data_IF_992889214095
#
_entry.id   IF_992889214095
#
_cell.length_a   1.000
_cell.length_b   1.000
_cell.length_c   1.000
_cell.angle_alpha   90.00
_cell.angle_beta   90.00
_cell.angle_gamma   90.00
#
_symmetry.space_group_name_H-M   'P 1'
#
loop_
_entity.id
_entity.type
_entity.pdbx_description
1 polymer ?
#
# COMPACT_ATOMS: atom_id res chain seq x y z
N UNK A 1 -6.37 -5.91 7.48
CA UNK A 1 -5.27 -5.75 7.30
C UNK A 1 -4.57 -7.10 7.48
N UNK A 2 -5.14 -8.26 8.33
CA UNK A 2 -4.50 -9.50 8.58
C UNK A 2 -4.42 -10.16 7.30
N UNK A 3 -5.79 -10.01 6.63
CA UNK A 3 -5.87 -10.86 5.25
C UNK A 3 -5.21 -10.99 4.11
N UNK A 4 -4.77 -9.01 3.98
CA UNK A 4 -3.61 -8.66 2.97
C UNK A 4 -2.33 -8.98 3.66
N UNK A 5 -2.18 -8.75 4.82
CA UNK A 5 -0.29 -9.06 5.44
C UNK A 5 -0.03 -10.90 4.61
N UNK A 6 -0.81 -11.33 4.93
CA UNK A 6 -0.57 -12.65 5.00
C UNK A 6 -0.71 -13.20 3.04
N UNK A 7 -1.54 -12.43 2.41
CA UNK A 7 -1.47 -12.89 0.92
C UNK A 7 0.03 -11.55 0.10
N UNK A 8 -0.08 -10.77 1.27
CA UNK A 8 0.97 -10.17 -0.20
C UNK A 8 2.73 -10.39 0.36
N UNK A 9 2.54 -11.51 1.74
CA UNK A 9 3.44 -11.98 1.85
C UNK A 9 3.64 -13.09 0.55
N UNK A 10 2.84 -13.58 0.86
CA UNK A 10 3.05 -15.02 -0.31
C UNK A 10 3.44 -14.08 -1.46
N UNK A 11 2.83 -13.10 -1.87
CA UNK A 11 3.32 -13.02 -3.47
C UNK A 11 4.49 -12.73 -3.28
N UNK A 12 4.77 -11.37 -2.30
CA UNK A 12 5.94 -10.96 -2.25
C UNK A 12 6.04 -9.38 -2.27
N UNK A 13 6.42 -8.83 -0.68
CA UNK A 13 6.12 -7.20 -0.19
C UNK A 13 7.64 -7.41 0.32
N UNK A 14 8.32 -6.29 0.21
CA UNK A 14 9.18 -5.71 1.34
C UNK A 14 8.85 -5.01 2.83
N UNK A 15 7.77 -3.90 2.54
CA UNK A 15 7.60 -3.46 3.96
C UNK A 15 6.16 -3.51 3.40
N UNK A 16 5.41 -3.10 4.83
CA UNK A 16 3.79 -2.96 4.93
C UNK A 16 3.68 -1.64 6.15
N UNK A 17 3.10 -0.36 6.06
CA UNK A 17 3.30 0.39 6.95
C UNK A 17 1.69 0.48 6.99
N UNK A 18 1.15 0.99 8.38
CA UNK A 18 -0.21 0.89 8.92
C UNK A 18 0.06 2.56 8.74
N UNK A 19 -1.24 3.12 8.16
CA UNK A 19 -1.35 4.55 8.03
C UNK A 19 -2.68 4.90 8.83
N UNK A 20 -2.65 6.13 9.55
CA UNK A 20 -3.60 6.97 10.50
C UNK A 20 -4.08 8.00 9.71
N UNK A 21 -5.10 7.62 9.24
CA UNK A 21 -5.73 8.68 8.00
C UNK A 21 -7.16 9.36 8.61
N UNK A 22 -7.44 10.54 7.98
CA UNK A 22 -8.40 11.07 8.63
C UNK A 22 -9.54 10.46 8.79
N UNK A 23 -9.90 9.62 7.27
CA UNK A 23 -11.04 8.50 7.38
C UNK A 23 -11.10 7.18 8.18
N UNK A 24 -9.93 7.47 8.75
CA UNK A 24 -9.64 5.85 9.08
C UNK A 24 -10.90 5.13 10.02
N UNK A 25 -11.18 3.97 9.92
CA UNK A 25 -12.52 3.10 11.19
C UNK A 25 -11.54 2.57 12.45
N UNK A 26 -10.75 1.83 11.54
CA UNK A 26 -9.62 1.63 12.76
C UNK A 26 -8.18 2.41 12.99
N UNK A 27 -8.42 2.93 14.29
CA UNK A 27 -6.73 3.18 14.41
C UNK A 27 -5.79 2.64 15.29
N UNK A 28 -6.03 1.30 16.10
CA UNK A 28 -5.19 0.27 16.45
C UNK A 28 -4.79 -0.59 15.39
N UNK A 29 -3.83 -1.40 15.51
CA UNK A 29 -3.39 -2.78 14.82
C UNK A 29 -2.67 -3.83 16.22
N UNK A 30 -2.42 -4.38 16.10
CA UNK A 30 -1.99 -5.31 16.78
C UNK A 30 -0.79 -5.89 16.08
N UNK A 31 0.28 -5.61 16.42
CA UNK A 31 1.39 -5.84 15.76
C UNK A 31 2.06 -7.25 15.86
N UNK A 32 2.10 -7.99 17.20
CA UNK A 32 2.07 -9.25 17.54
C UNK A 32 1.46 -10.17 16.47
N UNK A 33 -0.04 -10.05 16.27
CA UNK A 33 -1.01 -10.77 15.20
C UNK A 33 -0.11 -10.76 14.30
N UNK A 34 -0.29 -9.46 13.85
CA UNK A 34 0.19 -9.27 12.25
C UNK A 34 1.41 -10.02 12.19
N UNK A 35 2.74 -9.94 13.07
CA UNK A 35 4.04 -10.98 12.61
C UNK A 35 3.61 -12.33 12.76
N UNK A 36 3.03 -12.95 13.47
CA UNK A 36 2.62 -14.22 13.54
C UNK A 36 1.80 -14.78 11.80
N UNK A 37 1.27 -13.41 11.53
CA UNK A 37 0.70 -14.09 9.94
C UNK A 37 1.61 -14.14 8.78
N UNK A 38 2.69 -12.66 9.41
CA UNK A 38 3.73 -12.81 8.39
C UNK A 38 4.43 -14.03 8.04
N UNK A 39 4.96 -14.69 9.68
CA UNK A 39 5.93 -15.70 9.48
C UNK A 39 5.24 -17.20 8.76
N UNK A 40 3.62 -16.96 9.24
CA UNK A 40 3.31 -18.08 8.58
C UNK A 40 3.38 -18.42 7.00
N UNK A 41 2.80 -17.15 6.85
CA UNK A 41 2.71 -16.92 5.26
C UNK A 41 4.58 -17.06 4.53
N UNK A 42 4.94 -16.66 4.86
CA UNK A 42 6.20 -16.59 4.56
C UNK A 42 6.77 -18.49 4.59
N UNK A 43 6.39 -18.83 5.42
CA UNK A 43 7.04 -20.67 5.93
C UNK A 43 6.04 -21.04 4.60
N UNK A 44 4.64 -20.77 4.67
CA UNK A 44 4.08 -21.84 3.65
C UNK A 44 4.29 -21.66 2.13
N UNK A 45 4.59 -20.09 1.93
CA UNK A 45 4.76 -19.72 0.58
C UNK A 45 6.57 -20.11 0.21
N UNK A 46 7.55 -20.84 1.23
CA UNK A 46 8.72 -20.82 1.31
C UNK A 46 9.44 -19.29 0.69
N UNK A 47 9.53 -18.39 1.11
CA UNK A 47 10.18 -16.79 1.16
C UNK A 47 10.74 -17.01 1.80
N UNK A 48 11.78 -16.57 1.11
CA UNK A 48 13.19 -16.66 2.38
C UNK A 48 13.51 -15.32 3.64
N UNK A 49 12.26 -14.00 2.92
CA UNK A 49 12.68 -12.95 3.74
C UNK A 49 10.94 -12.97 4.43
N UNK A 50 11.43 -12.25 5.12
CA UNK A 50 10.17 -11.65 6.17
C UNK A 50 10.06 -10.08 5.46
N UNK A 51 8.72 -9.76 5.30
CA UNK A 51 8.56 -8.14 5.34
C UNK A 51 8.58 -7.40 6.46
N UNK A 52 9.10 -6.24 6.37
CA UNK A 52 9.35 -5.11 7.39
C UNK A 52 7.52 -4.83 7.64
N UNK A 53 7.27 -4.92 8.97
CA UNK A 53 6.51 -4.23 9.59
C UNK A 53 6.42 -3.21 10.24
N UNK A 54 6.45 -2.23 9.41
CA UNK A 54 5.81 -0.35 10.50
C UNK A 54 4.60 -0.35 11.66
N UNK A 55 4.64 -0.36 12.45
CA UNK A 55 3.50 -0.02 12.67
C UNK A 55 2.75 1.51 12.48
N UNK A 56 1.68 1.74 13.12
CA UNK A 56 0.79 2.71 12.96
C UNK A 56 1.61 4.10 13.02
N UNK A 57 1.04 4.98 11.96
CA UNK A 57 2.17 5.81 11.51
C UNK A 57 0.96 7.12 10.82
N UNK A 58 1.83 8.14 11.57
CA UNK A 58 0.05 9.38 10.81
C UNK A 58 0.62 10.00 9.68
N UNK A 59 -0.39 10.21 8.60
CA UNK A 59 0.00 10.12 7.59
C UNK A 59 1.04 11.28 6.78
N UNK A 60 0.56 12.23 7.53
CA UNK A 60 1.53 13.40 7.16
C UNK A 60 3.03 13.27 7.86
N UNK A 61 2.88 12.51 8.86
CA UNK A 61 4.10 12.23 9.07
C UNK A 61 5.33 11.14 7.97
N UNK A 62 4.36 10.12 7.67
CA UNK A 62 4.56 9.38 6.35
C UNK A 62 4.75 9.76 5.38
N UNK A 63 4.52 10.74 4.90
CA UNK A 63 4.27 11.12 3.46
C UNK A 63 5.18 11.96 3.66
N UNK A 64 6.11 12.31 4.29
CA UNK A 64 6.77 13.31 4.17
C UNK A 64 8.25 12.98 4.45
N UNK A 65 8.72 11.58 4.68
CA UNK A 65 9.69 10.78 4.61
C UNK A 65 10.21 10.70 3.29
N UNK A 66 11.86 10.85 2.92
CA UNK A 66 12.39 10.18 1.88
C UNK A 66 12.07 9.31 1.88
N UNK A 67 12.22 8.33 0.34
CA UNK A 67 12.11 7.70 -0.53
C UNK A 67 12.67 6.93 -1.82
N UNK A 68 13.58 6.72 -2.00
CA UNK A 68 14.62 6.50 -3.46
C UNK A 68 13.03 5.19 -3.74
N UNK A 69 12.32 5.82 -4.89
CA UNK A 69 11.99 5.01 -6.03
C UNK A 69 10.72 5.93 -6.15
N UNK A 70 9.77 4.86 -6.99
CA UNK A 70 8.53 5.96 -7.23
C UNK A 70 7.39 6.01 -6.51
N UNK A 71 6.88 7.13 -5.87
CA UNK A 71 5.77 7.12 -4.59
C UNK A 71 4.29 7.31 -5.44
N UNK A 72 3.23 6.35 -5.36
CA UNK A 72 1.96 6.49 -5.92
C UNK A 72 1.09 6.20 -4.99
N UNK A 73 0.22 7.30 -5.39
CA UNK A 73 -1.32 7.02 -4.52
C UNK A 73 -2.67 6.72 -5.38
N UNK A 74 -3.20 5.54 -4.50
CA UNK A 74 -4.54 5.04 -5.01
C UNK A 74 -5.43 6.08 -4.65
N UNK A 75 -6.27 6.92 -5.69
CA UNK A 75 -7.47 7.45 -4.72
C UNK A 75 -8.66 7.21 -5.54
N UNK A 76 -9.73 7.78 -5.09
CA UNK A 76 -10.87 7.50 -5.78
C UNK A 76 -11.63 9.33 -6.00
N UNK A 77 -11.19 10.05 -5.69
CA UNK A 77 -11.44 11.43 -6.25
C UNK A 77 -11.58 11.47 -7.72
N UNK A 78 -12.65 12.55 -8.62
CA UNK A 78 -12.66 12.28 -9.62
C UNK A 78 -11.62 13.00 -10.22
N UNK A 79 -11.47 12.58 -11.50
CA UNK A 79 -10.08 12.76 -12.48
C UNK A 79 -9.79 11.74 -12.88
N UNK A 80 -9.77 12.12 -14.19
CA UNK A 80 -8.50 10.90 -14.97
C UNK A 80 -7.32 10.49 -14.73
N UNK A 81 -6.85 9.46 -14.58
CA UNK A 81 -5.58 9.01 -13.49
C UNK A 81 -5.16 7.79 -14.54
N UNK A 82 -3.48 7.53 -14.68
CA UNK A 82 -3.15 6.47 -15.57
C UNK A 82 -3.53 5.12 -14.40
N UNK A 83 -3.30 3.91 -15.11
CA UNK A 83 -3.36 2.73 -14.68
C UNK A 83 -1.67 2.39 -13.76
N UNK A 84 -2.03 2.11 -12.75
CA UNK A 84 -0.58 1.54 -11.83
C UNK A 84 0.48 0.76 -12.86
N UNK A 85 -0.29 -0.34 -13.77
CA UNK A 85 -0.10 -0.63 -14.57
C UNK A 85 0.72 -0.27 -16.28
N UNK A 86 0.28 0.97 -15.95
CA UNK A 86 0.94 1.58 -16.89
C UNK A 86 1.80 3.22 -16.77
N UNK A 87 2.27 3.01 -15.72
CA UNK A 87 2.69 4.04 -15.11
C UNK A 87 3.85 3.02 -14.72
N UNK A 88 4.11 2.41 -13.44
CA UNK A 88 5.33 1.56 -13.00
C UNK A 88 5.58 0.84 -14.22
N UNK A 89 7.72 1.10 -14.15
CA UNK A 89 8.42 0.33 -14.67
C UNK A 89 9.08 -0.63 -13.83
N UNK A 90 9.22 -1.90 -14.52
CA UNK A 90 9.72 -2.95 -13.61
C UNK A 90 11.43 -2.16 -13.03
N UNK A 91 11.62 -3.06 -12.28
CA UNK A 91 12.95 -2.93 -11.02
C UNK A 91 12.80 -1.93 -10.61
N UNK A 92 11.92 -0.79 -10.76
CA UNK A 92 12.12 0.21 -10.18
C UNK A 92 11.73 -0.11 -8.42
N UNK A 93 12.19 0.41 -7.37
CA UNK A 93 10.97 0.59 -6.20
C UNK A 93 10.12 1.67 -6.26
N UNK A 94 8.86 0.94 -5.21
CA UNK A 94 7.67 1.04 -5.28
C UNK A 94 7.00 1.75 -4.04
N UNK A 95 6.84 2.64 -3.92
CA UNK A 95 5.90 2.68 -2.33
C UNK A 95 4.38 3.30 -2.64
N UNK A 96 3.57 2.58 -2.11
CA UNK A 96 1.93 2.78 -2.87
C UNK A 96 0.48 3.02 -1.57
N UNK A 97 0.55 4.37 -1.55
CA UNK A 97 -0.43 4.62 -0.70
C UNK A 97 -1.80 4.09 -1.03
N UNK A 98 -2.74 3.13 -0.23
CA UNK A 98 -4.06 2.71 0.03
C UNK A 98 -4.72 3.37 1.02
N UNK A 99 -5.67 3.94 0.22
CA UNK A 99 -6.73 4.57 1.68
C UNK A 99 -6.98 4.00 2.38
N UNK A 100 -7.79 4.23 3.62
CA UNK A 100 -8.51 3.69 4.57
C UNK A 100 -10.52 3.51 3.77
N UNK A 101 -11.49 2.94 4.20
CA UNK A 101 -12.56 2.33 3.80
C UNK A 101 -13.30 3.84 2.93
N UNK A 102 -13.19 5.21 4.26
CA UNK A 102 -14.06 6.67 3.67
C UNK A 102 -13.16 6.72 2.70
N UNK A 103 -11.51 6.53 2.53
CA UNK A 103 -11.00 7.04 1.22
C UNK A 103 -9.89 8.15 2.01
N UNK A 104 -9.04 8.52 0.87
CA UNK A 104 -7.93 9.64 1.71
C UNK A 104 -8.84 11.41 1.75
N UNK A 105 -7.91 12.23 2.87
CA UNK A 105 -9.02 13.26 2.49
C UNK A 105 -8.90 14.25 1.55
N UNK A 106 -9.79 15.01 1.06
CA UNK A 106 -9.10 15.99 -0.13
C UNK A 106 -7.51 16.69 0.53
N UNK A 107 -7.61 16.92 1.92
CA UNK A 107 -5.97 17.18 2.18
C UNK A 107 -5.06 16.40 2.21
N UNK A 108 -5.27 15.47 2.33
CA UNK A 108 -4.05 14.28 2.35
C UNK A 108 -3.91 14.27 1.30
N UNK A 109 -4.64 13.91 -0.02
CA UNK A 109 -4.77 13.64 -1.35
C UNK A 109 -3.60 14.88 -1.61
N UNK A 110 -3.97 16.38 -1.27
CA UNK A 110 -2.96 17.62 -1.78
C UNK A 110 -1.85 17.03 -1.05
N UNK A 111 -1.29 17.09 -0.22
CA UNK A 111 0.18 16.83 0.91
C UNK A 111 0.76 16.04 0.20
N UNK A 112 0.18 14.60 0.05
CA UNK A 112 0.49 13.42 -1.03
C UNK A 112 1.21 14.15 -2.66
N UNK A 113 0.23 14.76 -3.26
CA UNK A 113 1.00 15.06 -4.40
C UNK A 113 2.08 16.02 -4.41
N UNK A 114 2.04 17.13 -3.02
CA UNK A 114 3.40 18.10 -2.73
C UNK A 114 4.17 17.72 -2.59
N UNK A 115 4.38 16.07 -2.06
CA UNK A 115 5.42 15.38 -1.50
C UNK A 115 5.60 14.40 -2.78
N UNK A 116 5.15 14.79 -3.88
CA UNK A 116 6.09 14.00 -5.37
C UNK A 116 5.51 12.66 -5.22
N UNK A 117 3.73 12.33 -4.70
CA UNK A 117 3.34 10.77 -4.84
C UNK A 117 2.43 11.70 -6.39
N UNK A 118 2.85 10.06 -7.23
CA UNK A 118 1.48 10.22 -8.31
C UNK A 118 0.04 10.02 -8.24
N UNK A 119 -1.04 10.21 -8.49
CA UNK A 119 -2.17 9.84 -8.48
C UNK A 119 -2.23 8.33 -9.81
N UNK A 120 -2.52 7.49 -9.28
CA UNK A 120 -3.04 6.24 -10.16
C UNK A 120 -4.00 5.70 -10.08
N UNK A 121 -4.95 5.06 -10.59
CA UNK A 121 -6.46 4.45 -10.79
C UNK A 121 -5.75 2.82 -10.54
N UNK A 122 -6.33 2.04 -10.22
CA UNK A 122 -6.02 -0.01 -10.20
C UNK A 122 -7.00 -0.59 -10.97
N UNK A 123 -7.85 0.64 -11.62
CA UNK A 123 -9.14 -0.06 -12.75
C UNK A 123 -10.15 0.85 -12.19
N UNK A 124 -11.71 -0.01 -13.10
CA UNK A 124 -12.71 0.91 -12.82
C UNK A 124 -13.47 0.27 -11.53
N UNK A 125 -13.36 -0.45 -11.12
CA UNK A 125 -13.91 -1.24 -10.09
C UNK A 125 -13.65 -0.35 -9.01
N UNK A 126 -14.91 0.04 -8.00
CA UNK A 126 -14.44 0.31 -6.88
C UNK A 126 -14.03 -1.08 -5.84
N UNK A 127 -12.91 -0.84 -5.01
CA UNK A 127 -12.36 -2.14 -4.63
C UNK A 127 -12.25 -1.61 -3.21
N UNK A 128 -12.69 -2.27 -2.31
CA UNK A 128 -12.23 -2.19 -0.54
C UNK A 128 -10.79 -1.78 -0.57
N UNK A 129 -10.51 -1.60 0.72
CA UNK A 129 -8.96 -1.20 0.64
C UNK A 129 -8.14 -2.20 0.97
N UNK A 130 -8.04 -3.33 1.51
CA UNK A 130 -7.74 -5.00 1.42
C UNK A 130 -7.26 -5.40 0.13
N UNK A 131 -8.58 -5.25 -0.80
CA UNK A 131 -8.93 -5.67 -2.44
C UNK A 131 -7.63 -4.66 -3.27
N UNK A 132 -7.44 -3.43 -2.97
CA UNK A 132 -7.25 -2.71 -3.48
C UNK A 132 -5.88 -2.72 -3.63
N UNK A 133 -5.18 -2.79 -1.84
CA UNK A 133 -3.69 -3.37 -1.88
C UNK A 133 -3.26 -4.40 -2.17
N UNK A 134 -4.38 -5.26 -2.31
CA UNK A 134 -3.29 -6.18 -2.61
C UNK A 134 -3.19 -6.50 -4.24
N UNK A 135 -4.24 -5.96 -5.07
CA UNK A 135 -4.40 -6.07 -6.39
C UNK A 135 -3.11 -4.52 -6.74
N UNK A 136 -2.54 -3.66 -6.12
CA UNK A 136 -1.52 -3.13 -6.27
C UNK A 136 -0.36 -3.88 -6.14
N UNK A 137 0.00 -4.68 -4.86
CA UNK A 137 1.11 -5.39 -4.80
C UNK A 137 1.32 -6.58 -6.25
N UNK A 138 0.23 -7.38 -6.71
CA UNK A 138 0.22 -8.36 -7.04
C UNK A 138 0.88 -7.28 -8.46
N UNK A 139 0.15 -6.58 -9.03
CA UNK A 139 0.47 -5.76 -10.16
C UNK A 139 1.99 -5.23 -10.38
N UNK A 140 2.26 -5.32 -9.22
CA UNK A 140 3.99 -4.47 -9.29
C UNK A 140 4.84 -5.82 -9.65
N UNK A 141 4.40 -6.98 -8.92
CA UNK A 141 4.88 -8.31 -8.97
C UNK A 141 5.07 -8.60 -10.05
N UNK A 142 3.63 -9.01 -10.97
CA UNK A 142 3.96 -9.39 -12.28
C UNK A 142 4.92 -8.51 -13.42
N UNK A 143 4.92 -7.26 -12.96
CA UNK A 143 5.29 -6.85 -13.78
C UNK A 143 7.13 -7.28 -13.83
N UNK A 144 7.39 -7.44 -12.69
CA UNK A 144 8.76 -7.44 -12.41
C UNK A 144 9.28 -9.07 -12.49
N UNK A 145 7.86 -10.19 -12.95
CA UNK A 145 8.52 -10.90 -13.22
C UNK A 145 9.44 -11.21 -14.70
#
# INVERSE_FOLDING_TARGET
MEWFAGKATEIGINAITCLNCRFSERKEIKPARLEKILISAMKQSQKATLPELNGMTDFRTFVSLPFAGRKFIAHCEEGVKPLLKQTYHPGENALVLIGPEGDFSPEEIALALKCGFEPISLGESRLRTETAALVACHTIHVLNQ
#
